data_IF_124540212690
#
_entry.id   IF_124540212690
#
_cell.length_a   1.000
_cell.length_b   1.000
_cell.length_c   1.000
_cell.angle_alpha   90.00
_cell.angle_beta   90.00
_cell.angle_gamma   90.00
#
_symmetry.space_group_name_H-M   'P 1'
#
loop_
_entity.id
_entity.type
_entity.pdbx_description
1 polymer ?
#
# COMPACT_ATOMS: atom_id res chain seq x y z
N UNK A 1 27.19 52.50 -1.33
CA UNK A 1 27.63 51.27 -2.10
C UNK A 1 27.59 49.86 -1.15
N UNK A 2 26.17 49.54 -0.58
CA UNK A 2 26.04 48.30 0.44
C UNK A 2 26.47 46.86 -0.12
N UNK A 3 27.13 46.67 0.27
CA UNK A 3 27.31 45.21 -0.57
C UNK A 3 26.00 43.91 0.32
N UNK A 4 25.30 43.09 -0.37
CA UNK A 4 24.13 42.30 0.25
C UNK A 4 24.74 41.14 1.22
N UNK A 5 24.54 40.99 2.32
CA UNK A 5 24.90 40.23 3.05
C UNK A 5 24.62 38.67 2.47
N UNK A 6 25.34 37.69 2.07
CA UNK A 6 25.01 36.38 1.44
C UNK A 6 24.19 35.30 3.13
N UNK A 7 22.91 35.53 3.56
CA UNK A 7 23.04 34.33 4.06
C UNK A 7 22.94 33.03 3.91
N UNK A 8 23.94 32.72 4.77
CA UNK A 8 24.39 31.08 4.93
C UNK A 8 23.20 30.22 5.12
N UNK A 9 22.76 29.32 4.49
CA UNK A 9 21.88 28.40 4.58
C UNK A 9 22.98 27.23 4.92
N UNK A 10 22.29 26.92 6.31
CA UNK A 10 23.10 25.98 6.82
C UNK A 10 21.98 24.59 6.29
N UNK A 11 22.79 23.40 6.34
CA UNK A 11 22.09 22.39 5.82
C UNK A 11 21.09 22.06 6.78
N UNK A 12 19.92 22.20 6.63
CA UNK A 12 18.73 21.57 7.92
C UNK A 12 18.88 19.91 7.67
N UNK A 13 18.96 19.55 9.20
CA UNK A 13 19.64 18.40 9.26
C UNK A 13 18.62 17.17 8.73
N UNK A 14 18.81 16.29 7.81
CA UNK A 14 18.52 15.61 6.69
C UNK A 14 17.61 14.99 7.86
N UNK A 15 16.50 13.81 7.54
CA UNK A 15 15.54 13.74 8.31
C UNK A 15 15.89 12.21 8.57
N UNK A 16 16.10 12.01 10.54
CA UNK A 16 17.64 11.14 10.67
C UNK A 16 15.65 9.75 10.17
N UNK A 17 16.27 8.81 9.40
CA UNK A 17 15.80 7.75 9.09
C UNK A 17 15.49 7.08 10.54
N UNK A 18 14.37 7.00 10.97
CA UNK A 18 14.13 6.26 12.07
C UNK A 18 14.13 4.59 11.32
N UNK A 19 15.43 4.25 11.93
CA UNK A 19 15.40 2.70 12.17
C UNK A 19 14.03 1.69 12.52
N UNK A 20 13.34 1.00 11.95
CA UNK A 20 11.90 0.67 11.76
C UNK A 20 12.32 -0.61 12.95
N UNK A 21 11.75 -0.16 14.37
CA UNK A 21 11.82 -1.21 15.53
C UNK A 21 11.03 -2.04 15.43
N UNK A 22 11.84 -3.42 15.10
CA UNK A 22 11.22 -4.71 15.33
C UNK A 22 9.91 -4.92 16.07
N UNK A 23 9.17 -5.74 15.78
CA UNK A 23 7.96 -6.28 16.60
C UNK A 23 8.78 -7.41 17.29
N UNK A 24 8.61 -7.07 18.62
CA UNK A 24 9.27 -8.08 19.39
C UNK A 24 8.12 -8.38 20.72
N UNK A 25 8.41 -9.72 21.17
CA UNK A 25 7.17 -10.10 22.17
C UNK A 25 6.41 -9.28 23.22
N UNK A 26 7.13 -7.80 23.35
CA UNK A 26 7.27 -7.04 24.54
C UNK A 26 6.50 -5.86 23.83
N UNK A 27 6.44 -5.25 22.66
CA UNK A 27 6.02 -4.76 21.82
C UNK A 27 4.36 -4.79 21.88
N UNK A 28 3.69 -3.64 22.17
CA UNK A 28 2.21 -3.24 22.25
C UNK A 28 2.26 -3.14 20.74
N UNK A 29 0.61 -3.70 19.94
CA UNK A 29 0.32 -3.41 18.79
C UNK A 29 -0.92 -2.90 18.92
N UNK A 30 -1.50 -2.01 17.84
CA UNK A 30 -2.78 -1.14 18.48
C UNK A 30 -3.17 -1.78 16.88
N UNK A 31 -3.94 -2.56 16.71
CA UNK A 31 -5.03 -3.19 16.14
C UNK A 31 -5.59 -2.42 14.81
N UNK A 32 -5.52 -1.89 13.29
CA UNK A 32 -6.50 -1.22 13.03
C UNK A 32 -7.63 -1.66 12.82
N UNK A 33 -8.90 -0.94 12.48
CA UNK A 33 -10.35 -0.82 13.01
C UNK A 33 -10.64 -1.79 11.65
N UNK A 34 -12.09 -1.91 11.42
CA UNK A 34 -12.98 -2.77 10.86
C UNK A 34 -13.97 -1.55 10.15
N UNK A 35 -13.91 -1.56 9.03
CA UNK A 35 -14.90 -0.71 8.09
C UNK A 35 -16.37 -1.80 8.03
N UNK A 36 -17.30 -0.78 8.84
CA UNK A 36 -18.71 -1.96 8.81
C UNK A 36 -19.21 -0.72 8.11
N UNK A 37 -20.14 -0.84 6.54
CA UNK A 37 -20.66 0.11 5.66
C UNK A 37 -21.93 0.58 6.61
N UNK A 38 -22.43 1.69 6.59
CA UNK A 38 -23.42 2.19 7.26
C UNK A 38 -24.49 1.57 6.26
N UNK A 39 -24.92 1.67 5.34
CA UNK A 39 -25.72 0.96 4.36
C UNK A 39 -25.21 0.05 3.57
N UNK A 40 -25.03 -1.38 4.01
CA UNK A 40 -24.31 -2.42 2.87
C UNK A 40 -25.34 -2.56 2.02
N UNK A 41 -26.12 -2.17 0.99
CA UNK A 41 -26.48 -2.20 -0.22
C UNK A 41 -26.58 -0.83 -1.14
N UNK A 42 -25.30 -0.12 -0.71
CA UNK A 42 -24.42 0.72 -1.43
C UNK A 42 -23.37 -0.01 -1.83
N UNK A 43 -22.96 0.39 -3.19
CA UNK A 43 -21.81 0.13 -3.79
C UNK A 43 -20.31 0.86 -3.36
N UNK A 44 -19.41 0.50 -2.91
CA UNK A 44 -18.30 1.36 -2.70
C UNK A 44 -18.04 2.76 -3.42
N UNK A 45 -18.66 2.88 -4.78
CA UNK A 45 -18.74 3.99 -5.26
C UNK A 45 -19.55 4.95 -4.73
N UNK A 46 -20.76 4.44 -4.17
CA UNK A 46 -22.01 5.32 -4.02
C UNK A 46 -21.89 4.98 -2.34
N UNK A 47 -21.12 4.35 -1.89
CA UNK A 47 -20.73 4.81 -0.36
C UNK A 47 -19.37 6.05 0.28
N UNK A 48 -18.85 6.24 -0.74
CA UNK A 48 -17.81 7.17 -1.26
C UNK A 48 -17.39 7.47 -2.71
N UNK A 49 -18.65 8.31 -2.72
CA UNK A 49 -18.76 9.43 -3.94
C UNK A 49 -17.47 9.90 -4.23
N UNK A 50 -16.96 10.26 -5.52
CA UNK A 50 -16.06 11.64 -5.62
C UNK A 50 -16.66 12.77 -5.30
N UNK A 51 -15.82 13.82 -4.49
CA UNK A 51 -16.52 14.81 -3.86
C UNK A 51 -14.87 15.76 -3.31
N UNK A 52 -15.34 17.39 -3.96
CA UNK A 52 -14.21 17.87 -3.39
C UNK A 52 -15.01 18.54 -2.50
N UNK A 53 -14.06 17.99 -1.29
CA UNK A 53 -14.10 18.85 0.01
C UNK A 53 -13.14 20.17 0.50
N UNK A 54 -14.14 21.34 0.50
CA UNK A 54 -13.50 22.02 0.95
C UNK A 54 -13.30 23.02 2.33
N UNK A 55 -12.11 22.46 3.15
CA UNK A 55 -12.69 23.52 4.66
C UNK A 55 -11.23 24.60 5.21
N UNK A 56 -11.32 25.00 5.64
CA UNK A 56 -10.22 26.05 5.98
C UNK A 56 -9.19 25.36 6.63
N UNK A 57 -9.04 24.19 6.65
CA UNK A 57 -8.00 23.54 6.88
C UNK A 57 -7.14 22.62 6.45
N UNK A 58 -8.33 22.47 5.30
CA UNK A 58 -7.86 21.26 3.95
C UNK A 58 -8.00 22.11 3.06
N UNK A 59 -7.07 21.32 1.68
CA UNK A 59 -7.09 21.54 0.51
C UNK A 59 -8.14 21.08 -0.69
N UNK A 60 -8.62 21.76 -1.27
CA UNK A 60 -9.82 21.19 -1.76
C UNK A 60 -9.13 20.61 -2.96
N UNK A 61 -9.81 19.14 -2.71
CA UNK A 61 -8.77 18.20 -3.87
C UNK A 61 -9.95 16.71 -3.97
N UNK A 62 -10.06 16.66 -5.31
CA UNK A 62 -11.34 15.46 -5.64
C UNK A 62 -10.80 14.10 -4.96
N UNK A 63 -11.59 13.33 -4.08
CA UNK A 63 -11.60 12.58 -3.22
C UNK A 63 -12.92 11.47 -2.85
N UNK A 64 -12.58 10.14 -2.90
CA UNK A 64 -13.50 9.38 -2.46
C UNK A 64 -14.01 9.42 -0.83
N UNK A 65 -15.13 10.31 -0.39
CA UNK A 65 -15.51 10.73 0.81
C UNK A 65 -16.80 10.53 1.21
N UNK A 66 -16.24 9.57 2.16
CA UNK A 66 -17.64 8.66 2.39
C UNK A 66 -18.84 10.08 3.01
N UNK A 67 -20.12 9.26 2.33
CA UNK A 67 -20.90 10.30 2.12
C UNK A 67 -22.08 10.77 3.54
N UNK A 68 -21.48 9.37 4.67
CA UNK A 68 -22.28 9.73 5.96
C UNK A 68 -21.40 10.02 6.72
N UNK A 69 -19.83 10.41 6.22
CA UNK A 69 -19.01 11.04 7.49
C UNK A 69 -17.48 11.87 6.90
N UNK A 70 -18.17 13.06 6.32
CA UNK A 70 -17.06 13.65 5.70
C UNK A 70 -15.59 14.01 6.04
N UNK A 71 -15.25 13.62 7.26
CA UNK A 71 -13.73 13.24 7.68
C UNK A 71 -13.06 11.77 7.64
N UNK A 72 -13.92 10.88 6.83
CA UNK A 72 -13.33 9.42 6.03
C UNK A 72 -13.19 9.57 5.03
N UNK A 73 -12.32 8.80 4.32
CA UNK A 73 -12.35 8.97 3.14
C UNK A 73 -11.25 7.03 2.49
N UNK A 74 -11.97 6.86 1.05
CA UNK A 74 -11.62 5.69 0.89
C UNK A 74 -10.05 5.36 -0.14
N UNK A 75 -9.41 4.45 -0.02
CA UNK A 75 -8.57 4.13 -0.77
C UNK A 75 -8.79 2.77 -1.01
N UNK A 76 -8.67 2.62 -2.34
CA UNK A 76 -8.72 0.96 -3.19
C UNK A 76 -7.78 0.94 -3.50
N UNK A 77 -6.97 -0.84 -2.74
CA UNK A 77 -6.28 -1.23 -2.82
C UNK A 77 -6.10 -2.32 -3.58
N UNK A 78 -4.77 -3.00 -4.48
CA UNK A 78 -4.63 -4.20 -5.39
C UNK A 78 -3.16 -4.43 -5.40
N UNK A 79 -2.93 -5.77 -5.71
CA UNK A 79 -2.02 -6.48 -6.08
C UNK A 79 -1.71 -7.81 -6.80
N UNK A 80 -1.05 -7.81 -7.66
CA UNK A 80 -0.73 -8.77 -8.53
C UNK A 80 0.22 -9.77 -8.60
N UNK A 81 0.68 -10.74 -9.00
CA UNK A 81 1.70 -11.24 -9.01
C UNK A 81 1.86 -12.08 -10.28
N UNK A 82 2.46 -12.41 -11.27
CA UNK A 82 3.14 -13.07 -12.19
C UNK A 82 4.09 -14.18 -12.21
N UNK A 83 3.66 -15.62 -12.37
CA UNK A 83 4.27 -16.66 -12.02
C UNK A 83 4.76 -17.10 -10.40
N UNK A 84 3.24 -16.34 -9.79
CA UNK A 84 2.77 -16.14 -8.06
C UNK A 84 3.40 -18.32 -7.76
N UNK A 85 4.22 -18.13 -6.56
CA UNK A 85 4.74 -19.24 -6.07
C UNK A 85 6.33 -19.72 -6.77
N UNK A 86 6.71 -19.35 -7.39
CA UNK A 86 7.92 -19.31 -8.22
C UNK A 86 9.23 -18.89 -7.17
N UNK A 87 10.59 -19.29 -7.58
CA UNK A 87 11.54 -18.49 -6.82
C UNK A 87 12.17 -18.13 -7.80
N UNK A 88 13.37 -16.89 -7.38
CA UNK A 88 14.27 -16.54 -7.95
C UNK A 88 15.66 -17.30 -8.10
N UNK A 89 15.31 -18.12 -7.07
CA UNK A 89 16.26 -19.43 -7.17
C UNK A 89 16.06 -20.84 -8.50
N UNK A 90 14.91 -20.50 -9.50
CA UNK A 90 14.74 -21.19 -10.38
C UNK A 90 15.58 -20.73 -11.67
N UNK A 91 16.35 -21.91 -12.32
CA UNK A 91 17.39 -21.52 -13.60
C UNK A 91 16.27 -21.12 -14.97
N UNK A 92 15.32 -20.38 -14.47
CA UNK A 92 14.40 -20.06 -16.22
C UNK A 92 14.00 -18.89 -15.60
N UNK A 93 14.87 -17.51 -16.31
CA UNK A 93 14.43 -16.02 -15.77
C UNK A 93 13.33 -16.05 -16.32
N UNK A 94 12.99 -16.61 -17.33
CA UNK A 94 11.07 -16.26 -18.00
C UNK A 94 9.92 -16.76 -16.76
N UNK A 95 10.68 -17.35 -15.94
CA UNK A 95 9.54 -17.77 -14.88
C UNK A 95 9.66 -17.18 -13.57
N UNK A 96 10.59 -16.31 -13.48
CA UNK A 96 11.11 -15.39 -12.50
C UNK A 96 9.05 -14.98 -11.27
N UNK A 97 9.00 -14.99 -10.32
CA UNK A 97 7.76 -14.54 -9.81
C UNK A 97 7.93 -12.64 -10.18
N UNK A 98 6.89 -11.75 -10.78
CA UNK A 98 6.89 -10.64 -10.86
C UNK A 98 5.61 -10.18 -10.53
N UNK A 99 5.78 -8.79 -9.63
CA UNK A 99 4.84 -8.45 -8.62
C UNK A 99 4.36 -6.99 -9.27
N UNK A 100 3.11 -6.51 -9.25
CA UNK A 100 2.88 -5.37 -9.41
C UNK A 100 2.01 -4.51 -8.28
N UNK A 101 1.84 -3.56 -7.70
CA UNK A 101 1.36 -3.06 -6.79
C UNK A 101 0.48 -1.83 -7.40
N UNK A 102 -1.02 -1.47 -6.93
CA UNK A 102 -1.82 -0.48 -7.31
C UNK A 102 -2.77 -0.27 -6.59
N UNK A 103 -3.03 1.23 -6.35
CA UNK A 103 -3.82 1.93 -5.41
C UNK A 103 -4.89 3.27 -5.89
N UNK A 104 -5.92 3.46 -5.40
CA UNK A 104 -6.84 4.46 -6.25
C UNK A 104 -7.09 5.27 -4.87
N UNK A 105 -6.59 6.99 -5.25
CA UNK A 105 -7.34 7.54 -4.01
C UNK A 105 -8.04 8.68 -4.13
N UNK A 106 -8.37 9.26 -5.63
CA UNK A 106 -8.96 10.33 -6.75
C UNK A 106 -9.74 9.19 -7.39
N UNK A 107 -10.73 9.97 -8.36
CA UNK A 107 -11.15 9.71 -9.74
C UNK A 107 -10.47 11.13 -10.36
N UNK A 108 -10.30 10.36 -12.06
CA UNK A 108 -9.86 11.61 -13.10
C UNK A 108 -11.23 12.16 -13.28
N UNK A 109 -11.22 13.44 -13.37
CA UNK A 109 -12.13 14.31 -14.58
C UNK A 109 -11.90 13.95 -16.03
N UNK A 110 -11.90 13.18 -16.69
CA UNK A 110 -12.14 12.86 -17.86
C UNK A 110 -12.48 14.22 -18.81
N UNK A 111 -12.74 15.32 -18.53
CA UNK A 111 -13.36 16.72 -19.39
C UNK A 111 -12.51 17.77 -18.56
N UNK A 112 -11.80 17.51 -17.41
CA UNK A 112 -10.19 18.30 -16.41
C UNK A 112 -9.97 19.02 -17.46
N UNK A 113 -9.80 20.07 -18.55
CA UNK A 113 -8.70 20.97 -19.07
C UNK A 113 -8.03 22.15 -17.70
N UNK A 114 -8.35 21.79 -17.15
CA UNK A 114 -7.64 22.57 -15.74
C UNK A 114 -6.89 21.48 -14.99
N UNK A 115 -5.43 21.98 -14.98
CA UNK A 115 -4.49 21.51 -14.45
C UNK A 115 -4.85 21.62 -12.89
N UNK A 116 -5.44 20.37 -12.63
CA UNK A 116 -5.53 20.35 -10.80
C UNK A 116 -3.69 20.30 -10.43
N UNK A 117 -3.63 20.81 -9.26
CA UNK A 117 -2.15 20.59 -8.62
C UNK A 117 -1.73 18.82 -8.92
N UNK A 118 -1.02 18.62 -9.94
CA UNK A 118 -0.93 17.44 -10.19
C UNK A 118 0.80 17.55 -9.73
N UNK A 119 1.49 17.18 -8.56
CA UNK A 119 2.25 16.29 -7.97
C UNK A 119 2.85 15.85 -9.06
N UNK A 120 4.11 15.95 -9.94
CA UNK A 120 4.54 15.40 -11.05
C UNK A 120 5.63 14.53 -10.07
N UNK A 121 5.03 12.87 -10.46
CA UNK A 121 6.06 11.81 -10.31
C UNK A 121 7.36 12.14 -10.89
N UNK A 122 7.88 12.90 -10.53
CA UNK A 122 8.96 12.96 -11.60
C UNK A 122 10.18 11.51 -11.64
N UNK A 123 10.06 10.83 -12.70
CA UNK A 123 10.44 9.42 -13.02
C UNK A 123 11.97 10.37 -14.25
N UNK A 124 13.22 10.17 -13.24
CA UNK A 124 14.41 10.15 -14.14
C UNK A 124 14.44 9.59 -15.09
N UNK A 125 14.16 9.62 -16.35
CA UNK A 125 14.69 8.83 -17.98
C UNK A 125 16.00 9.56 -18.33
N UNK A 126 16.75 9.18 -18.94
CA UNK A 126 17.93 9.26 -19.99
C UNK A 126 17.74 10.85 -20.91
N UNK A 127 16.29 10.61 -21.63
CA UNK A 127 15.87 11.85 -22.37
C UNK A 127 15.08 12.69 -21.77
N UNK A 128 14.83 13.28 -20.43
CA UNK A 128 14.47 13.88 -20.39
C UNK A 128 12.80 13.84 -19.66
N UNK A 129 12.69 14.30 -18.53
CA UNK A 129 11.15 13.72 -17.74
C UNK A 129 9.78 13.47 -17.68
N UNK A 130 9.34 12.50 -18.27
CA UNK A 130 8.16 12.19 -18.27
C UNK A 130 7.49 12.20 -17.22
N UNK A 131 6.78 13.70 -17.24
CA UNK A 131 5.30 13.69 -16.41
C UNK A 131 4.63 12.48 -16.34
N UNK A 132 5.03 11.29 -15.23
CA UNK A 132 3.27 10.72 -15.25
C UNK A 132 2.21 11.34 -15.06
N UNK A 133 1.56 10.79 -16.46
CA UNK A 133 -0.03 11.16 -16.73
C UNK A 133 -0.53 11.15 -15.30
N UNK A 134 -0.87 12.03 -14.14
CA UNK A 134 -1.82 11.29 -12.88
C UNK A 134 -3.21 11.90 -13.44
N UNK A 135 -3.86 11.12 -14.47
CA UNK A 135 -5.25 11.69 -15.24
C UNK A 135 -6.24 11.19 -14.52
N UNK A 136 -6.34 10.13 -13.87
CA UNK A 136 -6.88 8.97 -13.14
C UNK A 136 -6.81 8.74 -11.53
N UNK A 137 -5.89 9.47 -11.13
CA UNK A 137 -6.13 9.22 -9.39
C UNK A 137 -5.91 7.49 -9.21
N UNK A 138 -5.00 6.81 -9.63
CA UNK A 138 -4.68 5.95 -9.27
C UNK A 138 -3.16 5.69 -10.02
N UNK A 139 -2.00 5.48 -8.59
CA UNK A 139 -0.79 5.26 -8.38
C UNK A 139 -0.83 3.65 -8.83
N UNK A 140 0.47 3.06 -9.72
CA UNK A 140 0.45 1.58 -9.97
C UNK A 140 2.36 1.53 -10.24
N UNK A 141 2.77 0.53 -9.90
CA UNK A 141 4.11 0.39 -9.47
C UNK A 141 4.71 -0.94 -9.82
N UNK A 142 5.47 -1.65 -10.39
CA UNK A 142 6.28 -2.89 -10.18
C UNK A 142 6.55 -3.17 -8.50
N UNK A 143 6.67 -4.14 -8.11
CA UNK A 143 6.67 -4.90 -6.64
C UNK A 143 8.23 -4.40 -6.73
N UNK A 144 8.88 -4.06 -5.58
CA UNK A 144 10.19 -4.04 -5.38
C UNK A 144 10.94 -5.36 -4.86
N UNK A 145 11.95 -5.55 -5.31
CA UNK A 145 12.56 -7.06 -5.32
C UNK A 145 13.39 -7.37 -3.86
N UNK A 146 13.73 -6.23 -2.72
CA UNK A 146 14.11 -6.14 -1.68
C UNK A 146 12.88 -5.29 -0.87
N UNK A 147 12.92 -6.29 0.24
CA UNK A 147 11.81 -5.92 0.92
C UNK A 147 12.01 -4.58 1.90
N UNK A 148 11.20 -3.54 2.83
CA UNK A 148 11.91 -2.54 3.69
C UNK A 148 13.18 -2.98 4.64
N UNK A 149 13.55 -4.20 4.75
CA UNK A 149 14.64 -4.77 5.37
C UNK A 149 16.08 -4.95 4.50
N UNK A 150 15.59 -4.61 3.55
CA UNK A 150 17.08 -4.80 2.34
C UNK A 150 17.22 -6.26 1.94
N UNK A 151 15.99 -6.98 2.37
CA UNK A 151 16.32 -8.34 1.83
C UNK A 151 15.79 -8.68 0.78
N UNK A 152 16.31 -9.60 -0.47
CA UNK A 152 15.56 -9.82 -1.75
C UNK A 152 14.63 -10.81 -1.06
N UNK A 153 13.19 -11.23 -1.58
CA UNK A 153 12.10 -11.58 -1.37
C UNK A 153 11.58 -12.24 -2.79
N UNK A 154 11.14 -13.64 -2.68
CA UNK A 154 9.96 -13.88 -4.23
C UNK A 154 8.70 -13.48 -3.41
N UNK A 155 8.86 -12.27 -4.44
CA UNK A 155 6.97 -12.05 -4.98
C UNK A 155 5.84 -13.02 -5.00
N UNK A 156 4.86 -12.78 -4.03
CA UNK A 156 3.98 -13.56 -4.27
C UNK A 156 2.74 -12.12 -4.13
N UNK A 157 1.71 -13.10 -4.53
CA UNK A 157 0.20 -12.02 -4.39
C UNK A 157 0.06 -11.35 -2.72
N UNK A 158 0.36 -12.02 -2.20
CA UNK A 158 0.17 -11.70 -0.60
C UNK A 158 1.00 -10.37 -0.35
N UNK A 159 1.59 -10.70 -0.94
CA UNK A 159 3.01 -9.76 -0.44
C UNK A 159 3.21 -8.42 -1.53
N UNK A 160 2.54 -8.67 -2.95
CA UNK A 160 1.96 -7.14 -3.77
C UNK A 160 0.79 -6.67 -2.94
N UNK A 161 -0.40 -7.28 -2.31
CA UNK A 161 -1.30 -6.82 -1.65
C UNK A 161 -0.83 -6.28 -0.43
N UNK A 162 -0.13 -6.64 0.39
CA UNK A 162 0.13 -5.95 1.60
C UNK A 162 1.33 -4.77 1.36
N UNK A 163 2.28 -4.90 0.59
CA UNK A 163 3.15 -3.87 -0.03
C UNK A 163 1.74 -2.83 -0.86
N UNK A 164 1.01 -3.01 -1.92
CA UNK A 164 0.21 -1.73 -2.11
C UNK A 164 -0.65 -0.88 -0.78
N UNK A 165 -0.97 -1.72 0.08
CA UNK A 165 -1.37 -0.89 1.34
C UNK A 165 -0.25 -0.41 1.91
N UNK A 166 0.76 -0.66 2.34
CA UNK A 166 1.85 0.62 3.07
C UNK A 166 1.74 1.58 1.86
N UNK A 167 2.23 1.59 0.69
CA UNK A 167 2.56 2.04 -0.81
C UNK A 167 1.26 3.34 -0.57
N UNK A 168 -0.06 2.99 -0.39
CA UNK A 168 -1.06 3.65 -0.12
C UNK A 168 -0.90 4.64 1.39
N UNK A 169 -0.96 4.01 2.11
CA UNK A 169 -0.72 5.24 3.22
C UNK A 169 0.41 5.59 3.44
N UNK A 170 1.45 5.25 2.74
CA UNK A 170 3.05 6.29 2.87
C UNK A 170 2.64 7.57 1.79
N UNK A 171 1.81 7.31 0.75
CA UNK A 171 1.58 7.88 -0.44
C UNK A 171 1.52 9.64 -0.35
N UNK A 172 0.80 9.54 0.55
CA UNK A 172 0.83 11.30 1.50
C UNK A 172 0.13 11.34 3.29
N UNK A 173 0.59 12.09 3.21
CA UNK A 173 0.40 12.51 4.81
C UNK A 173 -1.38 12.90 4.99
N UNK A 174 -1.91 11.79 5.23
CA UNK A 174 -3.39 11.74 5.28
C UNK A 174 -4.10 12.70 6.15
N UNK A 175 -3.35 12.07 7.30
CA UNK A 175 -4.29 13.05 8.77
C UNK A 175 -3.76 14.92 8.50
N UNK A 176 -2.26 14.75 7.74
CA UNK A 176 -2.29 16.63 7.66
C UNK A 176 -3.31 17.11 6.35
N UNK A 177 -3.84 16.12 5.40
CA UNK A 177 -4.91 16.32 4.62
C UNK A 177 -6.12 16.88 5.25
N UNK A 178 -6.62 16.46 6.79
CA UNK A 178 -7.54 17.08 7.15
C UNK A 178 -9.02 15.73 7.97
N UNK A 179 -7.92 13.99 7.31
CA UNK A 179 -8.79 13.22 7.75
C UNK A 179 -8.63 12.55 8.75
N UNK A 180 -9.54 12.36 9.26
CA UNK A 180 -9.65 11.66 10.59
C UNK A 180 -9.67 10.05 10.55
N UNK A 181 -10.22 9.50 9.52
CA UNK A 181 -10.49 8.15 8.99
C UNK A 181 -9.76 7.51 7.68
N UNK A 182 -9.08 6.69 7.65
CA UNK A 182 -8.67 6.27 6.07
C UNK A 182 -9.01 4.75 6.05
N UNK A 183 -10.42 4.58 5.30
CA UNK A 183 -10.73 3.25 4.81
C UNK A 183 -10.05 2.27 3.69
N UNK A 184 -9.51 1.19 3.97
CA UNK A 184 -8.53 0.65 2.67
C UNK A 184 -9.76 -0.75 2.31
N UNK A 185 -9.90 -0.49 1.04
CA UNK A 185 -11.06 -1.55 0.42
C UNK A 185 -9.89 -2.52 0.09
N UNK A 186 -9.98 -3.42 0.06
CA UNK A 186 -9.39 -4.63 -0.34
C UNK A 186 -10.51 -6.24 -0.60
N UNK A 187 -10.39 -7.17 -1.61
CA UNK A 187 -10.60 -8.62 -1.49
C UNK A 187 -9.85 -9.68 -0.69
N UNK A 188 -8.62 -9.07 -0.04
CA UNK A 188 -8.24 -9.87 0.55
C UNK A 188 -7.99 -10.24 2.01
N UNK A 189 -8.74 -11.14 2.49
CA UNK A 189 -8.88 -11.70 3.80
C UNK A 189 -7.65 -11.59 4.99
N UNK A 190 -6.55 -12.18 4.32
CA UNK A 190 -5.09 -12.01 5.07
C UNK A 190 -4.64 -10.75 5.36
N UNK A 191 -4.81 -9.48 4.53
CA UNK A 191 -4.67 -8.06 5.22
C UNK A 191 -5.67 -7.66 6.15
N UNK A 192 -6.98 -8.26 5.83
CA UNK A 192 -7.55 -7.42 6.42
C UNK A 192 -7.75 -8.07 8.17
N UNK A 193 -7.77 -9.60 7.97
CA UNK A 193 -7.64 -9.85 9.36
C UNK A 193 -6.20 -10.10 10.72
N UNK A 194 -5.07 -9.96 9.01
CA UNK A 194 -3.85 -9.73 9.86
C UNK A 194 -4.10 -8.11 10.47
N UNK A 195 -4.39 -7.30 10.04
CA UNK A 195 -3.96 -6.22 10.59
C UNK A 195 -5.04 -5.69 11.56
N UNK A 196 -6.15 -6.65 11.71
CA UNK A 196 -7.22 -6.55 12.41
C UNK A 196 -7.15 -7.17 13.92
N UNK A 197 -6.53 -8.81 13.45
CA UNK A 197 -6.72 -9.62 14.60
C UNK A 197 -5.60 -10.31 14.67
N UNK A 198 -4.96 -10.95 13.65
CA UNK A 198 -3.88 -11.93 13.88
C UNK A 198 -2.59 -11.33 14.26
N UNK A 199 -2.43 -10.06 14.09
CA UNK A 199 -0.64 -9.00 14.45
C UNK A 199 -0.79 -9.46 15.40
N UNK A 200 -1.17 -8.95 16.49
CA UNK A 200 -1.27 -8.99 18.24
C UNK A 200 -0.85 -10.18 18.65
N UNK A 201 -1.48 -10.88 18.12
CA UNK A 201 -1.14 -12.20 18.58
C UNK A 201 0.42 -13.21 18.17
N UNK A 202 0.63 -12.87 16.75
CA UNK A 202 2.08 -13.01 15.79
C UNK A 202 3.03 -12.48 16.46
N UNK A 203 2.86 -10.86 17.56
CA UNK A 203 3.56 -10.75 17.85
C UNK A 203 3.88 -11.08 19.06
N UNK A 204 3.06 -11.38 20.18
CA UNK A 204 2.89 -12.09 20.97
C UNK A 204 3.85 -13.39 21.25
N UNK A 205 3.39 -14.09 20.01
CA UNK A 205 3.74 -15.76 19.73
C UNK A 205 5.11 -15.30 19.41
N UNK A 206 6.01 -14.51 19.63
CA UNK A 206 7.25 -14.34 18.71
C UNK A 206 7.33 -14.46 16.96
N UNK A 207 6.14 -14.16 16.41
CA UNK A 207 6.76 -14.34 15.01
C UNK A 207 6.47 -16.05 15.00
N UNK A 208 6.04 -16.95 15.54
CA UNK A 208 6.28 -18.44 15.43
C UNK A 208 4.48 -19.12 15.55
N UNK A 209 4.20 -19.72 14.16
CA UNK A 209 2.31 -20.38 14.10
C UNK A 209 3.05 -21.35 15.70
N UNK A 210 1.83 -21.45 16.63
CA UNK A 210 1.57 -22.35 17.27
C UNK A 210 1.34 -23.76 16.98
N UNK A 211 1.01 -23.86 15.96
CA UNK A 211 0.79 -25.08 15.06
C UNK A 211 -0.08 -24.54 13.40
N UNK A 212 0.39 -25.85 12.59
CA UNK A 212 -0.26 -25.80 11.42
C UNK A 212 -1.45 -25.33 11.48
N UNK A 213 -1.59 -23.77 10.90
CA UNK A 213 -2.93 -23.31 10.52
C UNK A 213 -3.86 -24.05 9.56
N UNK A 214 -5.54 -24.55 9.67
CA UNK A 214 -6.36 -25.60 9.36
C UNK A 214 -6.40 -24.76 7.89
N UNK A 215 -6.19 -23.38 7.30
CA UNK A 215 -6.46 -23.13 6.24
C UNK A 215 -5.50 -23.72 5.06
N UNK A 216 -4.82 -24.41 5.35
CA UNK A 216 -3.96 -25.80 4.47
C UNK A 216 -4.70 -27.08 4.37
N UNK A 217 -5.77 -27.35 4.79
CA UNK A 217 -6.43 -28.36 4.22
C UNK A 217 -6.90 -28.03 3.19
N UNK A 218 -6.02 -28.35 2.25
CA UNK A 218 -5.51 -28.93 0.98
C UNK A 218 -7.55 -28.83 0.20
N UNK A 219 -7.14 -28.01 -1.21
CA UNK A 219 -7.68 -28.30 -2.37
C UNK A 219 -7.47 -29.37 -2.95
N UNK A 220 -7.82 -30.31 -3.16
CA UNK A 220 -7.14 -31.89 -4.15
C UNK A 220 -6.64 -31.81 -4.88
N UNK A 221 -5.05 -31.54 -4.68
CA UNK A 221 -4.52 -31.23 -6.00
C UNK A 221 -3.16 -30.37 -6.31
N UNK A 222 -3.10 -29.53 -4.92
CA UNK A 222 -2.48 -28.55 -4.92
C UNK A 222 -0.65 -29.03 -4.34
N UNK A 223 0.35 -28.95 -5.49
CA UNK A 223 1.39 -29.61 -4.74
C UNK A 223 1.99 -28.50 -3.97
N UNK A 224 2.58 -28.64 -2.77
CA UNK A 224 3.31 -27.62 -2.34
C UNK A 224 4.75 -27.26 -2.91
N UNK A 225 5.16 -26.27 -3.30
CA UNK A 225 6.06 -25.81 -4.01
C UNK A 225 7.60 -26.33 -2.77
N UNK A 226 8.90 -26.32 -3.90
CA UNK A 226 9.95 -26.63 -3.15
C UNK A 226 9.89 -26.12 -1.83
N UNK A 227 10.52 -26.69 -0.41
CA UNK A 227 10.63 -26.25 0.44
C UNK A 227 11.88 -25.48 0.64
N UNK A 228 11.57 -23.63 0.53
CA UNK A 228 12.91 -23.01 0.56
C UNK A 228 14.00 -23.27 1.86
N UNK A 229 14.92 -23.57 1.20
CA UNK A 229 16.15 -24.04 2.10
C UNK A 229 15.95 -23.24 3.36
N UNK A 230 16.68 -23.30 4.66
CA UNK A 230 16.53 -22.57 5.67
C UNK A 230 15.28 -22.23 6.03
N UNK A 231 14.24 -21.96 5.65
CA UNK A 231 13.06 -21.23 5.89
C UNK A 231 12.20 -22.36 7.01
N UNK A 232 11.90 -21.78 8.03
CA UNK A 232 11.03 -22.02 9.70
C UNK A 232 9.35 -22.15 8.99
N UNK A 233 9.25 -24.02 9.15
CA UNK A 233 7.57 -24.56 8.82
C UNK A 233 6.71 -23.36 9.80
N UNK A 234 7.60 -22.83 10.92
CA UNK A 234 6.36 -22.21 11.54
C UNK A 234 6.60 -20.35 11.60
N UNK A 235 7.39 -20.32 10.42
CA UNK A 235 7.61 -19.22 10.86
C UNK A 235 5.95 -18.05 9.86
N UNK A 236 6.09 -17.11 10.09
CA UNK A 236 5.18 -16.02 9.22
C UNK A 236 5.72 -15.79 8.27
N UNK A 237 5.00 -15.46 7.36
CA UNK A 237 5.06 -15.12 6.35
C UNK A 237 5.29 -13.14 5.82
N UNK A 238 5.72 -12.77 5.32
CA UNK A 238 5.51 -11.50 4.89
C UNK A 238 6.38 -10.22 6.34
N UNK A 239 6.58 -10.92 7.25
CA UNK A 239 7.00 -10.15 8.79
C UNK A 239 7.52 -8.77 8.42
N UNK A 240 8.11 -8.64 7.59
CA UNK A 240 8.86 -7.04 7.23
C UNK A 240 7.56 -6.35 6.84
N UNK A 241 6.99 -6.77 5.90
CA UNK A 241 5.68 -6.20 5.36
C UNK A 241 4.39 -5.62 6.83
N UNK A 242 4.33 -6.52 7.20
CA UNK A 242 3.62 -6.73 9.01
C UNK A 242 4.44 -5.48 9.73
N UNK A 243 5.35 -5.67 10.22
CA UNK A 243 6.08 -4.83 10.52
C UNK A 243 6.04 -3.31 10.56
N UNK A 244 6.42 -3.49 8.89
CA UNK A 244 5.77 -1.92 8.38
C UNK A 244 4.81 -1.87 8.03
N UNK A 245 3.77 -1.91 8.19
CA UNK A 245 2.27 -1.89 8.31
C UNK A 245 1.90 -1.53 9.50
N UNK A 246 2.43 -1.59 10.50
CA UNK A 246 1.92 -1.13 12.24
C UNK A 246 2.77 -0.06 11.99
N UNK A 247 3.80 0.16 11.62
CA UNK A 247 4.54 1.71 11.58
C UNK A 247 3.70 2.59 11.00
N UNK A 248 3.23 2.44 10.33
CA UNK A 248 2.38 3.21 9.44
C UNK A 248 0.81 3.24 10.12
N UNK A 249 0.13 2.74 10.94
CA UNK A 249 -1.42 2.41 11.04
C UNK A 249 -0.85 3.77 12.56
N UNK A 250 0.07 3.28 13.24
CA UNK A 250 0.36 4.16 14.23
C UNK A 250 1.00 5.93 14.18
N UNK A 251 1.84 5.47 13.16
CA UNK A 251 1.95 7.09 12.82
C UNK A 251 0.81 7.56 12.31
N UNK A 252 -0.28 7.26 11.53
CA UNK A 252 -1.64 8.03 11.20
C UNK A 252 -2.17 8.18 12.57
N UNK A 253 -2.23 6.97 13.61
CA UNK A 253 -2.99 7.33 14.25
C UNK A 253 -2.08 8.53 15.46
N UNK A 254 -1.03 8.84 15.30
CA UNK A 254 -0.43 10.20 16.45
C UNK A 254 -0.74 11.14 15.46
N UNK A 255 -1.07 11.17 14.08
CA UNK A 255 -1.57 12.31 13.72
C UNK A 255 -3.03 12.42 14.08
N UNK A 256 -3.91 12.04 14.42
CA UNK A 256 -5.29 11.37 14.60
C UNK A 256 -5.96 11.08 13.53
N UNK A 257 -5.88 9.95 12.71
CA UNK A 257 -6.18 10.11 11.47
C UNK A 257 -6.16 8.13 11.61
N UNK A 258 -7.03 7.44 11.82
CA UNK A 258 -7.24 5.99 12.09
C UNK A 258 -7.33 5.51 10.75
N UNK A 259 -6.62 4.18 10.72
CA UNK A 259 -7.05 3.09 9.32
C UNK A 259 -7.78 1.93 10.01
N UNK A 260 -8.89 1.84 9.33
CA UNK A 260 -9.87 0.74 8.91
C UNK A 260 -10.31 0.10 7.91
N UNK A 261 -10.19 -1.44 7.62
CA UNK A 261 -10.13 -2.06 6.33
C UNK A 261 -11.98 -2.09 6.15
N UNK A 262 -11.63 -2.60 4.80
CA UNK A 262 -13.30 -3.00 4.41
C UNK A 262 -13.01 -4.23 3.89
N UNK A 263 -13.50 -5.29 4.30
CA UNK A 263 -13.32 -6.26 3.11
C UNK A 263 -14.35 -6.50 2.20
N UNK A 264 -14.21 -6.57 0.89
CA UNK A 264 -15.16 -6.78 -0.09
C UNK A 264 -15.48 -8.15 0.01
N UNK A 265 -16.94 -8.12 0.16
CA UNK A 265 -17.86 -9.69 0.00
C UNK A 265 -17.72 -10.20 -1.48
N UNK A 266 -17.54 -10.83 -2.06
CA UNK A 266 -18.08 -11.42 -3.71
C UNK A 266 -18.63 -10.68 -4.45
N UNK A 267 -20.08 -10.31 -4.18
CA UNK A 267 -20.77 -9.51 -5.06
C UNK A 267 -20.03 -8.22 -5.32
N UNK A 268 -19.98 -7.57 -4.06
CA UNK A 268 -19.04 -6.03 -4.03
C UNK A 268 -17.56 -6.06 -5.23
N UNK A 269 -16.65 -7.46 -4.93
CA UNK A 269 -15.78 -7.45 -5.64
C UNK A 269 -15.80 -7.87 -7.34
N UNK A 270 -17.15 -7.98 -7.29
CA UNK A 270 -17.69 -8.71 -8.79
C UNK A 270 -17.86 -7.24 -9.38
N UNK A 271 -18.91 -6.28 -8.80
CA UNK A 271 -19.73 -5.24 -9.51
C UNK A 271 -18.61 -4.18 -9.34
N UNK A 272 -17.66 -3.63 -8.72
CA UNK A 272 -16.95 -2.48 -8.16
C UNK A 272 -15.88 -1.96 -9.72
N UNK A 273 -16.23 -1.09 -9.70
CA UNK A 273 -15.46 -0.48 -10.91
C UNK A 273 -14.16 -0.38 -10.53
N UNK A 274 -13.92 0.84 -9.01
CA UNK A 274 -13.03 0.40 -8.06
C UNK A 274 -11.90 -0.69 -8.37
N UNK A 275 -12.41 -2.01 -7.70
CA UNK A 275 -11.84 -3.00 -7.29
C UNK A 275 -11.26 -3.16 -8.70
N UNK A 276 -12.41 -3.44 -9.85
CA UNK A 276 -11.34 -4.05 -11.47
C UNK A 276 -10.75 -2.78 -11.79
N UNK A 277 -11.11 -2.15 -11.55
CA UNK A 277 -9.31 -0.71 -12.41
C UNK A 277 -8.31 -1.25 -11.85
N UNK A 278 -8.56 -1.53 -10.07
CA UNK A 278 -7.23 -1.44 -9.26
C UNK A 278 -6.49 -2.83 -9.92
N UNK A 279 -7.40 -3.97 -9.74
CA UNK A 279 -6.63 -5.20 -10.36
C UNK A 279 -6.49 -5.02 -11.54
N UNK A 280 -6.67 -4.48 -12.31
CA UNK A 280 -6.15 -4.30 -13.82
C UNK A 280 -4.72 -3.55 -14.04
N UNK A 281 -4.33 -2.29 -12.86
CA UNK A 281 -3.51 -1.81 -13.08
C UNK A 281 -2.25 -2.53 -11.84
N UNK A 282 -2.86 -3.11 -11.46
CA UNK A 282 -1.58 -4.02 -10.50
C UNK A 282 -1.26 -5.05 -11.55
N UNK A 283 -2.10 -5.75 -12.03
CA UNK A 283 -1.94 -6.50 -12.83
C UNK A 283 -0.75 -6.14 -14.13
N UNK A 284 -0.97 -5.06 -14.64
CA UNK A 284 0.13 -4.23 -15.51
C UNK A 284 1.26 -3.71 -15.19
N UNK A 285 0.89 -3.51 -13.93
CA UNK A 285 2.58 -2.69 -13.28
C UNK A 285 3.55 -4.21 -13.14
N UNK A 286 2.59 -5.43 -13.36
CA UNK A 286 3.49 -6.77 -12.63
C UNK A 286 4.05 -7.32 -14.04
N UNK A 287 3.10 -7.22 -15.13
CA UNK A 287 4.15 -7.33 -16.34
C UNK A 287 5.18 -6.44 -17.20
N UNK A 288 5.57 -5.38 -16.00
CA UNK A 288 6.52 -3.95 -16.25
C UNK A 288 7.79 -4.72 -15.48
N UNK A 289 7.63 -5.36 -14.33
CA UNK A 289 8.44 -5.81 -13.58
C UNK A 289 10.08 -6.65 -14.02
N UNK A 290 9.82 -6.83 -15.48
CA UNK A 290 10.97 -7.63 -16.39
C UNK A 290 11.79 -6.51 -16.40
N UNK A 291 11.54 -5.42 -16.63
CA UNK A 291 12.23 -4.05 -17.30
C UNK A 291 12.69 -3.29 -16.34
N UNK A 292 12.49 -3.24 -14.79
CA UNK A 292 12.96 -2.20 -13.90
C UNK A 292 13.54 -3.10 -12.30
N UNK A 293 14.64 -2.85 -12.10
CA UNK A 293 15.44 -2.94 -10.86
C UNK A 293 15.55 -1.93 -10.30
N UNK A 294 13.94 -1.51 -9.45
CA UNK A 294 13.76 -0.27 -9.25
C UNK A 294 14.53 -0.45 -7.47
N UNK A 295 14.78 0.63 -6.73
CA UNK A 295 15.33 0.05 -5.04
C UNK A 295 13.86 0.91 -4.65
N UNK A 296 13.74 0.28 -3.53
CA UNK A 296 12.87 0.50 -2.31
C UNK A 296 12.72 2.17 -2.12
N UNK A 297 13.82 2.71 -1.82
CA UNK A 297 14.24 4.00 -1.92
C UNK A 297 13.18 4.98 -2.86
N UNK A 298 13.67 4.47 -4.24
CA UNK A 298 13.06 5.57 -5.43
C UNK A 298 11.58 5.72 -5.18
N UNK A 299 11.05 4.45 -4.82
CA UNK A 299 9.10 4.67 -4.36
C UNK A 299 8.52 5.60 -3.38
N UNK A 300 9.78 5.60 -2.40
CA UNK A 300 9.56 6.60 -1.40
C UNK A 300 9.43 8.08 -1.92
N UNK A 301 10.66 8.15 -2.75
CA UNK A 301 11.22 9.36 -3.34
C UNK A 301 10.00 9.38 -4.23
N UNK A 302 9.72 8.57 -5.06
CA UNK A 302 8.40 9.23 -6.07
C UNK A 302 7.13 9.58 -5.75
N UNK A 303 6.95 9.12 -4.34
CA UNK A 303 5.83 9.66 -3.62
C UNK A 303 6.14 10.68 -3.27
N UNK A 304 7.13 11.54 -3.15
CA UNK A 304 7.65 12.96 -2.10
C UNK A 304 7.27 13.04 -0.82
N UNK A 305 7.51 11.95 -0.23
CA UNK A 305 7.89 11.71 1.30
C UNK A 305 9.08 12.00 1.86
N UNK A 306 10.40 11.95 0.96
CA UNK A 306 11.37 12.97 0.91
C UNK A 306 11.44 14.84 0.64
N UNK A 307 11.25 14.94 1.11
CA UNK A 307 11.10 16.71 1.22
C UNK A 307 11.76 17.27 2.28
#
# INVERSE_FOLDING_TARGET
MEQPRVLSFTPSQAPRITRQKRLTRSATVHPAGIFIPEDPSLSPEAHFPLQTVSAPDRPALPRFVNRFNSREMLLVIDGSCINNGRSFAENNPGLRPSGGIAFKFKGGSANSTTEAPTFPLLVPTEEGHEKIKDTLGTVKHPLEYQGPQGHIVDHTSNRAKLRAVIAALQFRSWGQEGWRRVVILTDLEYIVRGATEWLPRWVRQGWRKTRLQPWHRRRRGEKFGPKKPGASRYAIANRDLWEELQFRIEELRRENCEVSFWLACTDVERESQFIAQTKAAAREAAGLGHFWDMQPERFTQLCGIML
#
